data_IF_706888936935
#
_entry.id   IF_706888936935
#
_cell.length_a   1.000
_cell.length_b   1.000
_cell.length_c   1.000
_cell.angle_alpha   90.00
_cell.angle_beta   90.00
_cell.angle_gamma   90.00
#
_symmetry.space_group_name_H-M   'P 1'
#
loop_
_entity.id
_entity.type
_entity.pdbx_description
1 polymer ?
#
# COMPACT_ATOMS: atom_id res chain seq x y z
N UNK A 1 -47.49 -22.91 -14.62
CA UNK A 1 -46.64 -21.46 -13.39
C UNK A 1 -45.66 -22.68 -13.00
N UNK A 2 -44.68 -22.73 -13.44
CA UNK A 2 -43.24 -23.26 -13.03
C UNK A 2 -42.75 -22.46 -12.58
N UNK A 3 -42.36 -21.93 -10.79
CA UNK A 3 -41.35 -21.57 -10.13
C UNK A 3 -39.94 -21.46 -10.29
N UNK A 4 -39.40 -20.63 -11.62
CA UNK A 4 -38.25 -20.94 -11.99
C UNK A 4 -37.04 -20.83 -10.75
N UNK A 5 -36.74 -21.85 -10.02
CA UNK A 5 -35.62 -21.69 -8.98
C UNK A 5 -34.71 -20.97 -9.27
N UNK A 6 -34.64 -19.55 -9.15
CA UNK A 6 -33.47 -19.04 -9.45
C UNK A 6 -32.56 -19.02 -7.97
N UNK A 7 -31.33 -19.81 -8.24
CA UNK A 7 -29.62 -19.70 -7.83
C UNK A 7 -29.62 -18.22 -6.80
N UNK A 8 -29.71 -17.26 -6.48
CA UNK A 8 -29.93 -16.08 -6.40
C UNK A 8 -30.21 -15.59 -5.14
N UNK A 9 -30.86 -15.67 -3.86
CA UNK A 9 -30.92 -15.17 -3.02
C UNK A 9 -30.00 -15.79 -2.24
N UNK A 10 -29.36 -16.31 -1.51
CA UNK A 10 -27.60 -16.20 -1.00
C UNK A 10 -26.83 -15.65 -1.42
N UNK A 11 -26.33 -15.59 -2.64
CA UNK A 11 -25.99 -14.95 -3.55
C UNK A 11 -25.70 -13.28 -3.75
N UNK A 12 -27.07 -12.86 -3.86
CA UNK A 12 -27.68 -11.70 -3.54
C UNK A 12 -27.37 -11.08 -2.22
N UNK A 13 -26.95 -11.56 -1.14
CA UNK A 13 -27.17 -11.30 -0.07
C UNK A 13 -25.40 -11.06 0.32
N UNK A 14 -24.97 -11.85 0.16
CA UNK A 14 -23.54 -11.54 0.55
C UNK A 14 -22.71 -10.57 -0.45
N UNK A 15 -23.40 -10.89 -2.12
CA UNK A 15 -23.06 -9.43 -3.01
C UNK A 15 -23.16 -8.12 -2.30
N UNK A 16 -24.66 -7.96 -1.88
CA UNK A 16 -25.14 -6.93 -1.20
C UNK A 16 -24.18 -5.78 -0.17
N UNK A 17 -23.88 -7.35 1.17
CA UNK A 17 -22.56 -6.85 1.85
C UNK A 17 -21.27 -6.65 1.46
N UNK A 18 -20.46 -7.46 0.40
CA UNK A 18 -19.67 -6.45 -0.23
C UNK A 18 -19.77 -4.79 -0.70
N UNK A 19 -21.02 -4.74 -1.07
CA UNK A 19 -21.94 -3.46 -1.93
C UNK A 19 -21.63 -2.02 -0.58
N UNK A 20 -22.27 -2.77 0.70
CA UNK A 20 -21.83 -2.08 1.93
C UNK A 20 -20.59 -1.81 2.34
N UNK A 21 -19.87 -2.52 2.55
CA UNK A 21 -18.79 -2.34 2.69
C UNK A 21 -17.56 -1.42 1.51
N UNK A 22 -17.62 -1.08 0.48
CA UNK A 22 -17.16 -0.40 -0.60
C UNK A 22 -18.02 0.93 -0.23
N UNK A 23 -19.35 1.00 -0.54
CA UNK A 23 -19.68 2.08 0.02
C UNK A 23 -19.49 2.64 1.97
N UNK A 24 -18.72 2.47 2.36
CA UNK A 24 -18.44 2.52 3.63
C UNK A 24 -17.01 3.59 3.31
N UNK A 25 -16.61 3.37 2.10
CA UNK A 25 -15.33 4.33 1.69
C UNK A 25 -14.15 3.66 2.24
N UNK A 26 -14.44 2.00 2.67
CA UNK A 26 -13.24 1.28 3.08
C UNK A 26 -11.91 0.94 1.46
N UNK A 27 -11.65 2.51 1.14
CA UNK A 27 -10.23 2.86 0.29
C UNK A 27 -8.84 2.64 0.54
N UNK A 28 -8.89 1.47 1.92
CA UNK A 28 -7.72 1.40 2.25
C UNK A 28 -7.94 -0.47 1.99
N UNK A 29 -8.93 -1.18 2.09
CA UNK A 29 -9.09 -2.51 2.13
C UNK A 29 -9.23 -3.29 0.39
N UNK A 30 -8.38 -3.92 -0.07
CA UNK A 30 -9.03 -4.46 -1.38
C UNK A 30 -9.82 -5.69 -1.13
N UNK A 31 -11.15 -5.28 -1.81
CA UNK A 31 -12.36 -6.21 -2.26
C UNK A 31 -12.19 -6.93 -3.33
N UNK A 32 -12.44 -8.33 -3.40
CA UNK A 32 -12.78 -8.86 -4.62
C UNK A 32 -13.47 -8.45 -5.70
N UNK A 33 -12.60 -8.39 -6.96
CA UNK A 33 -13.14 -7.77 -8.02
C UNK A 33 -12.79 -8.41 -9.04
N UNK A 34 -13.48 -8.73 -10.41
CA UNK A 34 -13.23 -8.45 -11.75
C UNK A 34 -12.77 -7.14 -12.72
N UNK A 35 -11.31 -8.01 -13.63
CA UNK A 35 -11.07 -7.14 -14.45
C UNK A 35 -10.92 -7.60 -15.57
N UNK A 36 -10.76 -6.85 -16.85
CA UNK A 36 -11.06 -7.52 -17.66
C UNK A 36 -10.20 -6.73 -18.60
N UNK A 37 -9.11 -7.79 -19.36
CA UNK A 37 -7.86 -7.24 -20.25
C UNK A 37 -8.14 -7.58 -21.29
N UNK A 38 -7.47 -7.26 -22.69
CA UNK A 38 -7.70 -7.70 -23.77
C UNK A 38 -6.95 -7.08 -25.08
N UNK A 39 -6.02 -7.06 -26.30
CA UNK A 39 -5.79 -6.75 -26.82
C UNK A 39 -6.17 -5.72 -27.97
N UNK A 40 -6.29 -4.53 -28.60
CA UNK A 40 -7.14 -3.50 -29.63
C UNK A 40 -7.70 -4.22 -30.28
N UNK A 41 -8.93 -4.59 -30.36
CA UNK A 41 -9.58 -5.26 -31.57
C UNK A 41 -9.95 -6.95 -31.10
N UNK A 42 -9.80 -7.36 -29.81
CA UNK A 42 -9.68 -8.58 -29.65
C UNK A 42 -11.65 -8.44 -28.80
N UNK A 43 -12.38 -7.64 -29.27
CA UNK A 43 -13.66 -7.45 -29.36
C UNK A 43 -14.09 -7.39 -27.36
N UNK A 44 -13.40 -6.91 -26.93
CA UNK A 44 -13.29 -6.61 -25.15
C UNK A 44 -14.65 -5.47 -25.36
N UNK A 45 -14.64 -4.68 -26.11
CA UNK A 45 -15.62 -3.38 -25.81
C UNK A 45 -17.41 -4.59 -25.99
N UNK A 46 -17.38 -5.38 -26.88
CA UNK A 46 -18.38 -6.12 -27.02
C UNK A 46 -18.89 -7.39 -25.96
N UNK A 47 -17.90 -7.76 -25.57
CA UNK A 47 -18.06 -8.49 -24.41
C UNK A 47 -18.80 -7.54 -23.46
N UNK A 48 -17.92 -6.50 -23.01
CA UNK A 48 -18.19 -5.50 -21.97
C UNK A 48 -19.88 -5.32 -22.00
N UNK A 49 -19.97 -4.78 -23.49
CA UNK A 49 -21.15 -4.04 -23.86
C UNK A 49 -22.27 -5.33 -23.55
N UNK A 50 -22.01 -6.92 -23.70
CA UNK A 50 -22.94 -8.07 -23.61
C UNK A 50 -22.96 -8.17 -22.04
N UNK A 51 -22.34 -8.05 -21.61
CA UNK A 51 -21.97 -8.06 -19.92
C UNK A 51 -22.77 -6.86 -19.15
N UNK A 52 -22.50 -5.34 -19.59
CA UNK A 52 -23.23 -4.76 -19.16
C UNK A 52 -24.34 -3.75 -19.28
N UNK A 53 -24.84 -4.40 -20.86
CA UNK A 53 -25.94 -3.77 -20.98
C UNK A 53 -25.36 -2.28 -21.62
N UNK A 54 -24.54 -1.87 -21.29
CA UNK A 54 -24.13 -0.65 -21.84
C UNK A 54 -23.20 -0.30 -23.29
N UNK A 55 -23.78 0.25 -23.96
CA UNK A 55 -22.75 0.91 -25.40
C UNK A 55 -21.61 1.48 -24.93
N UNK A 56 -20.85 0.94 -25.33
CA UNK A 56 -19.43 2.01 -25.66
C UNK A 56 -19.06 2.59 -26.83
N UNK A 57 -19.08 3.89 -26.74
CA UNK A 57 -18.60 4.68 -28.04
C UNK A 57 -17.73 4.26 -28.99
N UNK A 58 -18.16 3.58 -29.88
CA UNK A 58 -17.15 3.14 -31.44
C UNK A 58 -16.78 4.00 -32.06
N UNK A 59 -16.12 5.57 -31.71
CA UNK A 59 -16.19 6.26 -32.61
C UNK A 59 -14.32 6.22 -33.43
N UNK A 60 -14.49 6.51 -34.31
CA UNK A 60 -12.45 6.34 -34.59
C UNK A 60 -11.95 7.88 -34.25
N UNK A 61 -11.63 7.98 -33.42
CA UNK A 61 -10.67 9.22 -32.60
C UNK A 61 -10.41 9.29 -31.45
N UNK A 62 -11.68 8.10 -30.48
CA UNK A 62 -11.77 7.71 -29.41
C UNK A 62 -11.02 6.96 -28.71
N UNK A 63 -10.11 6.13 -29.54
CA UNK A 63 -9.33 5.04 -29.39
C UNK A 63 -8.81 5.46 -27.81
N UNK A 64 -9.13 4.60 -26.89
CA UNK A 64 -8.47 4.25 -25.15
C UNK A 64 -7.02 4.78 -25.55
N UNK A 65 -6.83 6.20 -25.05
CA UNK A 65 -6.05 7.12 -24.63
C UNK A 65 -5.23 7.05 -23.47
N UNK A 66 -6.00 6.38 -22.41
CA UNK A 66 -5.68 6.03 -20.95
C UNK A 66 -6.36 5.37 -20.55
N UNK A 67 -6.31 4.28 -19.31
CA UNK A 67 -6.89 3.30 -18.89
C UNK A 67 -8.28 3.88 -18.44
N UNK A 68 -9.23 3.26 -18.81
CA UNK A 68 -10.90 3.35 -18.73
C UNK A 68 -11.32 2.66 -17.49
N UNK A 69 -11.26 2.77 -16.11
CA UNK A 69 -12.02 1.74 -15.34
C UNK A 69 -13.77 1.67 -15.18
N UNK A 70 -13.97 1.08 -15.52
CA UNK A 70 -15.44 0.75 -15.23
C UNK A 70 -15.95 0.01 -14.03
N UNK A 71 -16.93 0.84 -13.02
CA UNK A 71 -17.45 0.26 -12.10
C UNK A 71 -19.21 -0.20 -12.03
N UNK A 72 -19.44 -1.13 -11.62
CA UNK A 72 -21.01 -1.75 -11.71
C UNK A 72 -21.48 -1.65 -10.69
N UNK A 73 -22.77 -1.23 -10.17
CA UNK A 73 -22.97 -0.76 -9.07
C UNK A 73 -24.97 -1.41 -9.12
N UNK A 74 -25.09 -2.05 -7.85
CA UNK A 74 -26.20 -1.78 -7.70
C UNK A 74 -26.89 -0.56 -6.68
N UNK A 75 -27.81 0.22 -7.32
CA UNK A 75 -28.38 1.27 -6.57
C UNK A 75 -30.22 1.23 -6.68
N UNK A 76 -30.26 1.92 -5.84
CA UNK A 76 -32.10 2.06 -6.16
C UNK A 76 -32.22 3.07 -7.21
N UNK A 77 -31.70 4.03 -7.47
CA UNK A 77 -31.78 5.13 -8.05
C UNK A 77 -30.42 4.45 -9.92
N UNK A 78 -31.12 4.92 -11.05
CA UNK A 78 -30.37 4.32 -12.40
C UNK A 78 -29.15 5.85 -12.42
N UNK A 79 -28.26 6.27 -12.33
CA UNK A 79 -26.88 7.01 -12.24
C UNK A 79 -25.62 6.66 -12.86
N UNK A 80 -25.07 7.70 -13.61
CA UNK A 80 -24.02 7.23 -14.09
C UNK A 80 -22.87 8.37 -13.53
N UNK A 81 -21.62 8.18 -12.43
CA UNK A 81 -20.68 9.02 -12.31
C UNK A 81 -19.29 8.90 -13.17
N UNK A 82 -18.63 9.66 -13.30
CA UNK A 82 -17.53 9.79 -14.38
C UNK A 82 -16.42 10.74 -13.39
N UNK A 83 -15.30 10.20 -13.11
CA UNK A 83 -14.17 10.54 -12.04
C UNK A 83 -12.77 10.37 -12.71
N UNK A 84 -12.02 11.37 -12.32
CA UNK A 84 -10.47 11.03 -12.83
C UNK A 84 -9.68 10.31 -11.87
N UNK A 85 -8.76 9.36 -11.84
CA UNK A 85 -8.14 8.69 -10.70
C UNK A 85 -6.46 9.38 -11.22
N UNK A 86 -6.03 10.15 -10.77
CA UNK A 86 -4.59 10.63 -10.61
C UNK A 86 -3.61 9.66 -10.67
N UNK A 87 -2.75 9.47 -11.65
CA UNK A 87 -1.19 8.73 -11.44
C UNK A 87 -0.58 9.60 -9.87
N UNK A 88 0.08 8.45 -9.54
CA UNK A 88 0.54 8.60 -8.09
C UNK A 88 1.70 9.15 -7.86
N UNK A 89 2.32 9.79 -8.87
CA UNK A 89 3.94 10.50 -9.57
C UNK A 89 3.10 12.02 -9.58
N UNK A 90 2.30 12.48 -9.77
CA UNK A 90 1.24 13.84 -9.85
C UNK A 90 1.64 14.81 -9.27
N UNK A 91 1.88 15.66 -9.60
CA UNK A 91 2.31 16.87 -8.76
C UNK A 91 0.74 17.68 -7.82
N UNK A 92 0.65 17.74 -6.42
CA UNK A 92 0.00 17.96 -5.57
C UNK A 92 -1.40 19.16 -6.53
N UNK A 93 -1.10 20.31 -6.65
CA UNK A 93 -2.38 20.77 -8.27
C UNK A 93 -2.45 20.33 -9.52
N UNK A 94 -1.61 19.08 -9.95
CA UNK A 94 -2.56 18.30 -11.02
C UNK A 94 -3.33 17.22 -10.25
N UNK A 95 -3.34 16.98 -9.24
CA UNK A 95 -4.27 15.17 -8.50
C UNK A 95 -5.52 15.95 -8.25
N UNK A 96 -5.14 17.61 -7.50
CA UNK A 96 -6.31 18.61 -7.05
C UNK A 96 -7.17 18.96 -8.38
N UNK A 97 -6.99 18.92 -9.14
CA UNK A 97 -7.61 19.53 -11.10
C UNK A 97 -8.05 18.68 -11.57
N UNK A 98 -7.55 16.98 -11.30
CA UNK A 98 -8.47 15.91 -11.84
C UNK A 98 -9.36 15.34 -10.86
N UNK A 99 -8.66 15.60 -9.50
CA UNK A 99 -10.25 14.61 -8.60
C UNK A 99 -11.40 15.52 -8.22
N UNK A 100 -11.31 17.07 -8.64
CA UNK A 100 -12.40 18.06 -8.82
C UNK A 100 -13.28 17.58 -10.28
N UNK A 101 -12.71 16.96 -10.63
CA UNK A 101 -13.23 16.62 -11.97
C UNK A 101 -14.41 15.13 -11.71
N UNK A 102 -15.55 15.68 -11.56
CA UNK A 102 -16.97 14.96 -10.99
C UNK A 102 -18.09 15.16 -11.80
N UNK A 103 -18.92 14.67 -12.87
CA UNK A 103 -20.04 14.55 -13.63
C UNK A 103 -20.65 13.19 -13.29
N UNK A 104 -22.35 13.78 -13.24
CA UNK A 104 -22.67 12.85 -12.91
C UNK A 104 -23.95 13.28 -13.48
N UNK A 105 -24.55 12.03 -14.29
CA UNK A 105 -25.48 12.16 -15.03
C UNK A 105 -26.91 10.91 -14.91
N UNK A 106 -27.93 11.44 -15.10
CA UNK A 106 -29.45 10.74 -14.60
C UNK A 106 -29.64 9.60 -15.54
N UNK A 107 -29.68 10.42 -16.89
CA UNK A 107 -29.59 9.65 -18.35
C UNK A 107 -28.63 9.27 -18.76
N UNK A 108 -28.32 8.21 -18.78
CA UNK A 108 -27.07 7.83 -20.12
C UNK A 108 -27.40 8.01 -21.84
N UNK A 109 -27.47 8.97 -22.66
CA UNK A 109 -27.32 9.27 -24.08
C UNK A 109 -26.32 8.62 -24.41
N UNK A 110 -25.88 7.62 -25.19
CA UNK A 110 -24.01 7.89 -25.86
C UNK A 110 -23.42 9.21 -26.00
N UNK A 111 -24.58 10.16 -26.57
CA UNK A 111 -23.87 11.63 -26.68
C UNK A 111 -23.54 12.24 -25.33
N UNK A 112 -24.25 12.59 -24.69
CA UNK A 112 -23.87 12.84 -23.38
C UNK A 112 -22.69 12.63 -22.78
N UNK A 113 -22.31 10.93 -22.71
CA UNK A 113 -21.18 10.49 -22.41
C UNK A 113 -20.15 10.66 -23.21
N UNK A 114 -20.29 10.72 -24.43
CA UNK A 114 -18.93 11.28 -25.67
C UNK A 114 -18.75 12.75 -25.18
N UNK A 115 -19.52 13.66 -24.59
CA UNK A 115 -18.91 14.91 -23.81
C UNK A 115 -18.55 15.25 -23.05
N UNK A 116 -18.77 14.13 -22.07
CA UNK A 116 -18.21 14.06 -20.72
C UNK A 116 -16.78 13.41 -20.85
N UNK A 117 -16.16 12.37 -21.89
CA UNK A 117 -14.89 11.47 -22.16
C UNK A 117 -14.55 13.05 -22.81
N UNK A 118 -15.18 14.08 -23.90
CA UNK A 118 -14.26 14.87 -24.31
C UNK A 118 -13.75 16.11 -23.46
N UNK A 119 -14.72 16.29 -22.17
CA UNK A 119 -14.53 16.84 -20.73
C UNK A 119 -13.46 16.36 -20.10
N UNK A 120 -13.13 15.40 -20.22
CA UNK A 120 -12.18 14.20 -19.11
C UNK A 120 -11.08 14.55 -20.13
N UNK A 121 -11.06 14.35 -21.32
CA UNK A 121 -9.85 14.75 -22.19
C UNK A 121 -9.11 16.13 -21.71
N UNK A 122 -9.74 16.91 -21.82
CA UNK A 122 -8.91 18.25 -22.06
C UNK A 122 -8.64 18.32 -20.80
N UNK A 123 -8.87 17.70 -19.79
CA UNK A 123 -8.57 17.96 -18.01
C UNK A 123 -7.46 17.37 -17.98
N UNK A 124 -7.38 15.66 -18.34
CA UNK A 124 -6.49 15.18 -18.56
C UNK A 124 -4.84 16.01 -19.83
N UNK A 125 -5.56 17.01 -20.30
CA UNK A 125 -4.43 17.26 -21.27
C UNK A 125 -4.63 16.71 -22.48
N UNK A 126 -5.33 15.85 -22.91
CA UNK A 126 -5.07 14.85 -24.15
C UNK A 126 -5.34 15.47 -25.54
N UNK A 127 -4.42 14.94 -26.62
CA UNK A 127 -4.41 16.00 -27.67
C UNK A 127 -6.04 15.46 -28.51
N UNK A 128 -6.36 16.64 -28.59
CA UNK A 128 -8.45 16.07 -29.61
C UNK A 128 -7.96 15.96 -31.01
N UNK A 129 -7.43 16.72 -31.38
CA UNK A 129 -7.23 17.20 -32.54
C UNK A 129 -6.02 17.61 -33.74
N UNK A 130 -5.66 17.06 -34.61
CA UNK A 130 -4.20 16.97 -35.58
C UNK A 130 -3.72 18.45 -35.92
N UNK A 131 -5.12 19.57 -35.32
CA UNK A 131 -4.09 21.04 -35.46
C UNK A 131 -4.08 21.21 -33.54
N UNK A 132 -3.82 20.94 -33.01
CA UNK A 132 -3.35 21.23 -31.83
C UNK A 132 -1.75 21.41 -30.84
N UNK A 133 -1.16 22.55 -31.72
CA UNK A 133 0.18 22.18 -31.61
C UNK A 133 0.52 22.76 -30.36
N UNK A 134 -0.55 23.08 -28.86
CA UNK A 134 0.01 23.48 -27.52
C UNK A 134 1.22 21.60 -27.59
N UNK A 135 2.25 22.58 -27.01
CA UNK A 135 3.74 21.63 -26.51
C UNK A 135 3.07 20.92 -25.16
N UNK A 136 2.22 21.67 -23.90
CA UNK A 136 1.48 21.12 -23.09
C UNK A 136 0.28 19.60 -23.11
N UNK A 137 0.04 19.21 -24.22
CA UNK A 137 -0.83 18.59 -24.58
C UNK A 137 0.14 16.83 -24.86
N UNK A 138 -0.61 16.04 -24.06
CA UNK A 138 0.01 14.86 -24.79
C UNK A 138 -0.46 13.95 -25.47
N UNK A 139 -0.11 12.41 -26.07
CA UNK A 139 -0.96 11.94 -27.06
C UNK A 139 -1.37 10.90 -25.79
N UNK A 140 -1.35 10.00 -24.76
CA UNK A 140 -1.67 9.45 -23.92
C UNK A 140 -1.19 9.70 -22.69
N UNK A 141 -2.60 9.54 -21.71
CA UNK A 141 -2.37 9.32 -20.54
C UNK A 141 -1.84 8.33 -19.33
N UNK A 142 -1.27 8.30 -18.85
CA UNK A 142 -1.20 7.52 -17.33
C UNK A 142 -2.29 7.73 -15.75
N UNK A 143 -3.07 8.65 -16.38
CA UNK A 143 -4.54 8.77 -15.65
C UNK A 143 -5.63 7.87 -15.69
N UNK A 144 -6.51 7.38 -14.81
CA UNK A 144 -7.38 6.43 -15.05
C UNK A 144 -8.98 7.28 -15.13
N UNK A 145 -9.44 7.13 -16.04
CA UNK A 145 -10.50 7.30 -16.13
C UNK A 145 -11.70 6.18 -15.63
N UNK A 146 -12.52 6.98 -14.31
CA UNK A 146 -13.37 6.16 -13.39
C UNK A 146 -14.72 6.49 -13.87
N UNK A 147 -15.78 5.32 -14.37
CA UNK A 147 -17.04 5.55 -14.97
C UNK A 147 -17.91 4.40 -13.89
N UNK A 148 -18.66 5.44 -13.27
CA UNK A 148 -19.46 4.41 -12.11
C UNK A 148 -20.96 4.16 -12.39
N UNK A 149 -21.29 3.14 -13.28
CA UNK A 149 -23.10 2.52 -13.28
C UNK A 149 -23.74 2.21 -12.33
N UNK A 150 -24.71 3.00 -11.67
CA UNK A 150 -25.16 2.38 -10.66
C UNK A 150 -26.67 2.38 -11.24
N UNK A 151 -27.15 0.92 -10.73
CA UNK A 151 -28.59 1.04 -10.76
C UNK A 151 -29.24 -0.43 -10.76
N UNK A 152 -30.96 -0.65 -10.40
CA UNK A 152 -31.40 -1.59 -9.49
C UNK A 152 -31.17 -2.98 -10.02
N UNK A 153 -30.80 -3.16 -11.54
CA UNK A 153 -30.36 -3.82 -12.75
C UNK A 153 -28.68 -4.71 -12.75
N UNK A 154 -28.15 -3.56 -12.25
CA UNK A 154 -26.96 -3.56 -12.09
C UNK A 154 -26.05 -5.10 -11.43
N UNK A 155 -25.07 -5.49 -12.08
CA UNK A 155 -24.27 -6.59 -10.96
C UNK A 155 -22.80 -5.49 -10.73
N UNK A 156 -22.15 -6.16 -9.26
CA UNK A 156 -21.08 -5.35 -8.86
C UNK A 156 -19.91 -6.15 -9.17
N UNK A 157 -19.43 -5.94 -10.52
CA UNK A 157 -18.24 -6.26 -11.30
C UNK A 157 -17.55 -4.86 -11.74
N UNK A 158 -16.18 -4.68 -11.43
CA UNK A 158 -15.19 -3.77 -11.83
C UNK A 158 -14.82 -4.33 -13.93
N UNK A 159 -14.54 -3.38 -14.44
CA UNK A 159 -13.62 -3.93 -15.66
C UNK A 159 -12.73 -2.27 -15.60
N UNK A 160 -11.35 -3.03 -16.01
CA UNK A 160 -10.12 -1.88 -16.77
C UNK A 160 -10.13 -2.02 -18.32
N UNK A 161 -10.93 -1.16 -18.80
CA UNK A 161 -10.15 -0.91 -20.53
C UNK A 161 -9.00 -0.51 -20.28
N UNK A 162 -7.94 -1.38 -20.66
CA UNK A 162 -6.70 -0.58 -20.70
C UNK A 162 -6.24 -0.23 -22.71
N UNK A 163 -5.43 0.68 -22.36
CA UNK A 163 -5.14 0.97 -24.33
C UNK A 163 -4.21 -0.18 -24.49
N UNK A 164 -4.74 -1.04 -25.41
CA UNK A 164 -3.73 -1.68 -26.37
C UNK A 164 -2.29 -1.68 -26.98
N UNK A 165 -1.90 -0.45 -26.64
CA UNK A 165 -0.67 -0.55 -27.22
C UNK A 165 0.38 0.29 -26.06
N UNK A 166 0.85 -0.24 -25.20
CA UNK A 166 2.00 0.26 -23.93
C UNK A 166 3.11 -0.54 -24.79
N UNK A 167 3.74 0.32 -25.64
CA UNK A 167 5.52 -0.43 -25.89
C UNK A 167 6.33 0.21 -25.22
N UNK A 168 5.77 0.58 -24.05
CA UNK A 168 6.93 1.02 -23.06
C UNK A 168 6.95 0.49 -21.44
N UNK A 169 8.07 0.54 -21.40
CA UNK A 169 8.13 -1.08 -19.91
C UNK A 169 7.73 -0.90 -18.79
N UNK A 170 6.54 0.34 -18.62
CA UNK A 170 6.36 0.71 -17.64
C UNK A 170 4.43 1.46 -18.31
N UNK A 171 3.41 1.10 -17.66
CA UNK A 171 2.86 0.62 -16.36
C UNK A 171 1.76 -0.35 -16.54
N UNK A 172 1.78 -1.81 -16.57
CA UNK A 172 0.90 -2.60 -16.09
C UNK A 172 0.70 -3.28 -14.28
N UNK A 173 2.50 -2.35 -13.94
CA UNK A 173 2.58 -2.52 -12.61
C UNK A 173 1.69 -2.02 -11.47
N UNK A 174 0.74 -1.18 -11.71
CA UNK A 174 0.15 -0.51 -10.66
C UNK A 174 -1.42 -1.19 -11.06
N UNK A 175 -1.95 -1.68 -12.13
CA UNK A 175 -2.95 -2.35 -11.80
C UNK A 175 -2.86 -4.34 -10.98
N UNK A 176 -1.74 -5.03 -11.89
CA UNK A 176 -0.77 -5.70 -11.17
C UNK A 176 -0.80 -5.65 -9.78
N UNK A 177 -0.39 -4.69 -8.96
CA UNK A 177 -0.35 -4.25 -7.04
C UNK A 177 -1.40 -3.78 -6.99
N UNK A 178 -2.82 -3.71 -7.62
CA UNK A 178 -4.14 -3.61 -7.00
C UNK A 178 -4.95 -4.89 -6.24
N UNK A 179 -4.50 -5.77 -6.71
CA UNK A 179 -5.18 -7.02 -7.21
C UNK A 179 -4.73 -8.30 -6.94
N UNK A 180 -4.56 -8.78 -5.55
CA UNK A 180 -4.47 -9.95 -4.87
C UNK A 180 -5.74 -10.56 -5.02
N UNK A 181 -6.49 -9.81 -4.69
CA UNK A 181 -8.07 -10.74 -4.38
C UNK A 181 -9.07 -10.30 -5.94
N UNK A 182 -8.34 -10.19 -7.49
CA UNK A 182 -9.24 -9.99 -8.74
C UNK A 182 -8.45 -11.46 -9.33
N UNK A 183 -10.18 -11.34 -9.82
CA UNK A 183 -10.58 -12.62 -11.31
C UNK A 183 -10.15 -11.57 -12.86
N UNK A 184 -8.96 -12.34 -13.09
CA UNK A 184 -8.62 -11.72 -14.62
C UNK A 184 -9.65 -12.57 -15.86
N UNK A 185 -9.93 -11.72 -16.70
CA UNK A 185 -10.45 -11.90 -17.68
C UNK A 185 -10.12 -11.48 -18.74
N UNK A 186 -9.24 -12.25 -19.36
CA UNK A 186 -8.40 -12.30 -20.65
C UNK A 186 -9.18 -12.69 -21.78
N UNK A 187 -9.65 -11.59 -22.68
CA UNK A 187 -10.23 -11.23 -23.73
C UNK A 187 -9.73 -11.75 -24.98
N UNK A 188 -9.55 -12.67 -25.96
CA UNK A 188 -8.91 -13.51 -26.39
C UNK A 188 -9.47 -13.46 -28.06
N UNK A 189 -9.22 -13.29 -29.09
CA UNK A 189 -9.79 -13.31 -30.58
C UNK A 189 -9.37 -14.68 -30.97
N UNK A 190 -10.65 -15.76 -31.26
CA UNK A 190 -10.26 -16.94 -31.74
C UNK A 190 -9.54 -17.13 -32.98
N UNK A 191 -9.39 -16.52 -33.78
CA UNK A 191 -8.80 -16.22 -35.24
C UNK A 191 -7.16 -16.04 -35.19
N UNK A 192 -6.72 -16.13 -34.19
CA UNK A 192 -5.18 -15.24 -34.02
C UNK A 192 -4.73 -16.70 -32.81
N UNK A 193 -3.43 -16.96 -33.64
CA UNK A 193 -3.05 -18.16 -32.17
C UNK A 193 -2.87 -17.36 -30.92
N UNK A 194 -3.33 -18.10 -30.10
CA UNK A 194 -3.84 -17.37 -28.38
C UNK A 194 -2.22 -17.73 -27.54
N UNK A 195 -0.94 -18.11 -28.36
CA UNK A 195 0.36 -18.37 -27.49
C UNK A 195 1.09 -16.88 -27.54
N UNK A 196 0.72 -16.74 -28.97
CA UNK A 196 1.29 -15.11 -29.41
C UNK A 196 0.50 -13.63 -28.64
N UNK A 197 -0.58 -14.43 -28.27
CA UNK A 197 -1.55 -12.94 -27.91
C UNK A 197 -0.29 -12.48 -26.81
N UNK A 198 -0.43 -11.01 -26.71
CA UNK A 198 0.71 -10.24 -25.54
C UNK A 198 -0.29 -10.20 -24.50
N UNK A 199 -1.82 -10.18 -24.39
CA UNK A 199 -2.99 -10.62 -23.28
C UNK A 199 -2.65 -11.51 -22.26
N UNK A 200 -2.05 -12.28 -22.99
CA UNK A 200 -1.69 -13.69 -21.86
C UNK A 200 -0.63 -13.76 -21.18
N UNK A 201 0.39 -13.08 -21.82
CA UNK A 201 1.66 -12.61 -21.08
C UNK A 201 1.65 -11.31 -20.22
N UNK A 202 0.50 -10.78 -20.35
CA UNK A 202 -0.06 -9.82 -19.08
C UNK A 202 -0.28 -10.07 -18.28
N UNK A 203 -1.14 -11.02 -18.21
CA UNK A 203 -2.28 -12.16 -17.54
C UNK A 203 -0.95 -12.71 -16.65
N UNK A 204 -0.16 -13.68 -17.25
CA UNK A 204 1.09 -14.52 -16.61
C UNK A 204 2.05 -13.49 -16.08
N UNK A 205 2.39 -12.88 -15.97
CA UNK A 205 3.29 -11.61 -15.33
C UNK A 205 2.44 -11.14 -14.06
N UNK A 206 1.09 -11.56 -13.29
CA UNK A 206 0.25 -10.70 -12.35
C UNK A 206 -0.32 -12.39 -11.73
N UNK A 207 -0.42 -13.08 -12.64
CA UNK A 207 -1.09 -14.77 -12.36
C UNK A 207 0.05 -15.74 -12.69
N UNK A 208 1.05 -15.83 -12.55
CA UNK A 208 2.14 -17.30 -13.05
C UNK A 208 1.27 -18.53 -12.85
N UNK A 209 0.68 -18.61 -11.79
CA UNK A 209 0.02 -19.97 -11.44
C UNK A 209 -1.31 -20.20 -12.41
N UNK A 210 -1.93 -18.92 -12.95
CA UNK A 210 -3.19 -19.41 -14.12
C UNK A 210 -3.92 -19.46 -13.11
N UNK A 211 -4.23 -18.97 -11.70
CA UNK A 211 -5.12 -19.25 -10.22
C UNK A 211 -6.15 -19.02 -10.43
N UNK A 212 -6.11 -17.43 -10.86
CA UNK A 212 -7.36 -16.36 -10.57
C UNK A 212 -7.40 -15.66 -12.25
N UNK A 213 -6.92 -16.56 -13.51
CA UNK A 213 -7.19 -16.06 -14.69
C UNK A 213 -8.36 -17.10 -15.41
N UNK A 214 -8.74 -16.41 -16.15
CA UNK A 214 -10.12 -16.64 -17.22
C UNK A 214 -10.15 -16.41 -18.55
N UNK A 215 -9.83 -17.51 -19.49
CA UNK A 215 -9.92 -16.97 -20.91
C UNK A 215 -10.98 -16.75 -21.50
N UNK A 216 -11.65 -16.05 -22.10
CA UNK A 216 -12.31 -15.14 -22.86
C UNK A 216 -12.53 -15.00 -24.46
N UNK A 217 -13.16 -16.40 -25.45
CA UNK A 217 -12.52 -16.35 -26.66
C UNK A 217 -13.73 -15.54 -27.38
N UNK A 218 -13.29 -14.57 -27.96
CA UNK A 218 -14.12 -14.03 -29.39
C UNK A 218 -14.36 -14.38 -30.32
N UNK A 219 -15.42 -13.86 -31.39
CA UNK A 219 -14.88 -13.32 -32.77
C UNK A 219 -14.75 -15.73 -33.54
N UNK A 220 -15.67 -16.01 -32.88
CA UNK A 220 -15.35 -17.79 -33.53
C UNK A 220 -16.31 -17.90 -34.64
N UNK A 221 -16.81 -16.53 -34.97
CA UNK A 221 -17.73 -16.71 -36.88
C UNK A 221 -16.62 -16.56 -37.77
N UNK A 222 -15.07 -16.18 -37.46
CA UNK A 222 -14.31 -15.85 -38.39
C UNK A 222 -13.19 -16.68 -38.37
N UNK A 223 -12.99 -17.88 -37.81
CA UNK A 223 -12.28 -19.05 -37.95
C UNK A 223 -13.30 -20.02 -38.87
N UNK A 224 -12.62 -19.84 -40.00
CA UNK A 224 -13.03 -21.00 -41.03
C UNK A 224 -12.32 -22.30 -41.29
N UNK A 225 -11.27 -22.65 -40.96
CA UNK A 225 -10.10 -23.70 -40.59
C UNK A 225 -10.80 -24.56 -39.91
N UNK A 226 -10.82 -25.51 -40.24
CA UNK A 226 -11.29 -26.77 -38.99
C UNK A 226 -10.43 -26.88 -38.20
N UNK A 227 -9.03 -27.16 -38.38
CA UNK A 227 -7.67 -27.58 -37.99
C UNK A 227 -8.17 -26.46 -36.90
N UNK A 228 -8.26 -25.21 -36.74
CA UNK A 228 -8.34 -24.01 -36.21
C UNK A 228 -9.73 -23.99 -34.82
N UNK A 229 -10.54 -24.35 -35.78
CA UNK A 229 -11.49 -24.93 -34.77
C UNK A 229 -11.56 -25.38 -33.79
N UNK A 230 -10.84 -27.05 -34.14
CA UNK A 230 -10.58 -28.10 -33.23
C UNK A 230 -10.05 -27.77 -32.06
N UNK A 231 -8.76 -26.93 -32.73
CA UNK A 231 -8.16 -26.51 -31.66
C UNK A 231 -8.40 -25.70 -30.43
N UNK A 232 -9.43 -24.98 -30.92
CA UNK A 232 -10.28 -23.99 -29.74
C UNK A 232 -11.08 -24.67 -28.87
N UNK A 233 -11.92 -26.11 -29.66
CA UNK A 233 -12.58 -26.64 -28.69
C UNK A 233 -11.60 -27.70 -27.81
N UNK A 234 -10.56 -27.91 -28.20
CA UNK A 234 -9.50 -28.70 -27.49
C UNK A 234 -9.41 -28.14 -25.89
N UNK A 235 -8.99 -26.31 -26.55
CA UNK A 235 -8.76 -25.76 -25.05
C UNK A 235 -9.71 -25.29 -24.21
N UNK A 236 -11.08 -24.97 -24.90
CA UNK A 236 -12.33 -24.90 -24.13
C UNK A 236 -12.31 -26.06 -23.32
N UNK A 237 -12.38 -27.18 -23.84
CA UNK A 237 -12.31 -28.73 -23.19
C UNK A 237 -11.86 -29.12 -22.16
N UNK A 238 -10.47 -28.13 -21.97
CA UNK A 238 -9.42 -28.54 -21.13
C UNK A 238 -8.04 -29.25 -21.09
N UNK A 239 -8.11 -29.41 -22.59
CA UNK A 239 -6.91 -30.55 -22.89
C UNK A 239 -5.68 -29.71 -22.87
N UNK A 240 -5.35 -28.83 -23.61
CA UNK A 240 -4.29 -27.88 -23.38
C UNK A 240 -4.87 -26.65 -22.68
N UNK A 241 -4.72 -26.33 -21.63
CA UNK A 241 -5.19 -25.32 -20.35
C UNK A 241 -4.25 -25.03 -19.32
N UNK A 242 -3.76 -24.13 -20.06
CA UNK A 242 -2.88 -23.00 -19.00
C UNK A 242 -3.72 -22.46 -17.66
N UNK A 243 -4.60 -22.29 -17.85
CA UNK A 243 -5.20 -21.18 -17.17
C UNK A 243 -6.67 -22.34 -16.18
N UNK A 244 -6.24 -22.04 -14.49
CA UNK A 244 -6.75 -22.76 -14.10
C UNK A 244 -8.46 -22.76 -13.91
N UNK A 245 -9.23 -21.57 -14.41
CA UNK A 245 -10.31 -21.13 -14.04
C UNK A 245 -11.27 -21.29 -15.96
N UNK A 246 -10.48 -21.83 -16.65
CA UNK A 246 -10.32 -22.39 -18.50
C UNK A 246 -10.82 -21.15 -19.08
N UNK A 247 -11.26 -21.47 -19.87
CA UNK A 247 -11.78 -21.20 -21.61
C UNK A 247 -13.19 -21.12 -21.81
N UNK A 248 -13.83 -19.88 -21.91
CA UNK A 248 -15.58 -19.63 -22.50
C UNK A 248 -15.48 -19.03 -24.01
N UNK A 249 -16.15 -19.27 -24.58
CA UNK A 249 -16.35 -18.83 -26.27
C UNK A 249 -17.59 -18.10 -26.24
N UNK A 250 -17.61 -16.98 -26.84
CA UNK A 250 -18.72 -16.05 -27.30
C UNK A 250 -18.64 -15.62 -28.02
N UNK A 251 -20.18 -14.82 -28.90
CA UNK A 251 -20.31 -14.72 -30.02
C UNK A 251 -20.92 -13.52 -29.66
N UNK A 252 -19.46 -12.55 -30.53
CA UNK A 252 -20.35 -11.19 -30.19
C UNK A 252 -20.86 -10.53 -31.19
N UNK A 253 -21.56 -9.14 -31.45
CA UNK A 253 -22.14 -8.54 -32.85
C UNK A 253 -20.69 -8.14 -33.41
N UNK A 254 -20.81 -8.20 -35.25
CA UNK A 254 -19.87 -8.22 -36.18
C UNK A 254 -19.94 -6.75 -36.31
N UNK A 255 -18.88 -5.97 -36.92
CA UNK A 255 -19.01 -4.81 -36.69
C UNK A 255 -19.86 -4.14 -37.69
N UNK A 256 -20.28 -4.61 -38.84
CA UNK A 256 -21.16 -4.75 -39.62
C UNK A 256 -22.68 -4.05 -39.28
N UNK A 257 -22.98 -4.98 -38.31
CA UNK A 257 -24.51 -5.07 -37.89
C UNK A 257 -24.64 -4.03 -36.40
N UNK A 258 -25.03 -2.67 -37.28
CA UNK A 258 -24.98 -1.42 -35.94
C UNK A 258 -26.78 -1.64 -35.78
N UNK A 259 -27.94 -2.01 -36.13
CA UNK A 259 -28.80 -1.99 -35.61
C UNK A 259 -29.36 -3.09 -34.87
N UNK A 260 -28.76 -4.11 -34.85
CA UNK A 260 -29.61 -5.42 -33.91
C UNK A 260 -29.34 -5.12 -32.45
N UNK A 261 -30.84 -5.61 -31.90
CA UNK A 261 -30.97 -5.56 -30.39
C UNK A 261 -30.52 -6.39 -29.56
N UNK A 262 -29.91 -6.28 -28.60
CA UNK A 262 -29.89 -7.43 -27.21
C UNK A 262 -30.23 -8.77 -27.55
N UNK A 263 -31.45 -8.70 -27.88
CA UNK A 263 -32.40 -10.32 -27.81
C UNK A 263 -32.26 -10.62 -28.95
N UNK A 264 -31.59 -9.75 -30.53
CA UNK A 264 -31.71 -10.45 -31.40
C UNK A 264 -29.89 -11.28 -31.28
N UNK A 265 -29.13 -10.75 -30.87
CA UNK A 265 -27.37 -11.32 -30.64
C UNK A 265 -27.94 -12.47 -29.66
N UNK A 266 -28.27 -12.17 -28.57
CA UNK A 266 -29.09 -13.83 -28.03
C UNK A 266 -29.06 -14.82 -28.59
N UNK A 267 -30.35 -14.67 -29.69
CA UNK A 267 -31.15 -15.33 -30.64
C UNK A 267 -29.72 -15.98 -31.72
N UNK A 268 -29.02 -15.19 -31.88
CA UNK A 268 -28.09 -15.75 -33.31
C UNK A 268 -26.86 -16.29 -32.78
N UNK A 269 -26.09 -15.90 -30.96
CA UNK A 269 -25.71 -16.54 -30.92
C UNK A 269 -25.82 -17.92 -29.97
N UNK A 270 -27.30 -18.05 -29.63
CA UNK A 270 -27.60 -19.87 -29.59
C UNK A 270 -28.22 -20.40 -30.86
N UNK A 271 -28.25 -19.16 -31.89
CA UNK A 271 -28.08 -20.23 -33.13
C UNK A 271 -26.78 -20.70 -34.02
N UNK A 272 -25.75 -19.89 -33.25
CA UNK A 272 -24.69 -20.38 -34.00
C UNK A 272 -23.90 -21.29 -32.85
N UNK A 273 -24.53 -21.75 -31.91
CA UNK A 273 -23.54 -22.66 -31.05
C UNK A 273 -24.39 -23.81 -31.14
N UNK A 274 -25.30 -23.63 -31.90
CA UNK A 274 -26.03 -24.72 -31.72
C UNK A 274 -25.83 -25.90 -32.97
N UNK A 275 -24.87 -25.21 -34.06
CA UNK A 275 -24.39 -26.04 -35.17
C UNK A 275 -23.33 -27.27 -34.83
N UNK A 276 -23.55 -28.10 -35.52
CA UNK A 276 -22.72 -29.68 -35.44
C UNK A 276 -21.17 -29.19 -34.94
N UNK A 277 -20.55 -28.31 -35.25
CA UNK A 277 -19.05 -28.01 -35.02
C UNK A 277 -19.65 -27.45 -33.64
N UNK A 278 -19.67 -26.70 -33.11
CA UNK A 278 -19.90 -26.32 -31.72
C UNK A 278 -20.74 -26.96 -30.54
N UNK A 279 -21.83 -27.90 -31.04
CA UNK A 279 -22.60 -28.74 -30.02
C UNK A 279 -21.95 -29.32 -28.68
N UNK A 280 -20.76 -30.00 -28.96
CA UNK A 280 -19.64 -30.82 -27.63
C UNK A 280 -19.42 -29.28 -27.02
N UNK A 281 -18.74 -28.20 -27.39
CA UNK A 281 -18.82 -27.37 -26.31
C UNK A 281 -19.87 -26.67 -26.02
N UNK A 282 -20.60 -26.41 -26.56
CA UNK A 282 -22.39 -26.14 -25.88
C UNK A 282 -22.52 -26.84 -25.18
N UNK A 283 -22.61 -28.29 -25.11
CA UNK A 283 -22.94 -29.26 -24.14
C UNK A 283 -22.12 -29.04 -22.63
N UNK A 284 -20.79 -28.41 -22.66
CA UNK A 284 -19.96 -28.19 -21.81
C UNK A 284 -19.77 -27.09 -20.80
N UNK A 285 -21.89 -26.16 -21.37
CA UNK A 285 -21.50 -25.07 -20.45
C UNK A 285 -20.22 -23.59 -20.77
N UNK A 286 -19.54 -23.42 -21.32
CA UNK A 286 -18.73 -22.92 -21.75
C UNK A 286 -19.12 -21.82 -22.74
N UNK A 287 -19.97 -22.15 -23.55
CA UNK A 287 -20.69 -21.12 -24.60
C UNK A 287 -22.06 -20.19 -24.24
N UNK A 288 -21.53 -18.32 -24.98
CA UNK A 288 -22.47 -17.89 -24.33
C UNK A 288 -22.44 -16.75 -23.73
N UNK A 289 -23.02 -15.75 -23.91
CA UNK A 289 -22.76 -14.35 -22.79
C UNK A 289 -23.32 -15.53 -21.39
N UNK A 290 -24.71 -16.10 -21.32
CA UNK A 290 -25.59 -15.85 -20.58
C UNK A 290 -24.53 -17.43 -19.14
N UNK A 291 -24.01 -17.93 -20.11
CA UNK A 291 -23.01 -18.90 -19.06
C UNK A 291 -21.92 -18.39 -18.90
N UNK A 292 -21.44 -17.76 -19.89
CA UNK A 292 -20.29 -16.45 -18.97
C UNK A 292 -20.87 -15.48 -17.79
N UNK A 293 -21.91 -15.08 -17.71
CA UNK A 293 -22.16 -14.19 -16.98
C UNK A 293 -22.62 -14.98 -15.41
N UNK A 294 -23.48 -16.43 -15.72
CA UNK A 294 -23.45 -17.12 -14.59
C UNK A 294 -21.81 -17.62 -13.76
N UNK A 295 -20.95 -18.25 -14.83
CA UNK A 295 -19.63 -18.96 -14.03
C UNK A 295 -18.80 -17.52 -13.51
N UNK A 296 -18.67 -16.11 -13.83
CA UNK A 296 -18.54 -15.07 -13.47
C UNK A 296 -19.18 -14.80 -12.16
N UNK A 297 -20.68 -14.76 -11.95
CA UNK A 297 -20.92 -14.82 -10.82
C UNK A 297 -20.68 -15.74 -9.90
N UNK A 298 -20.34 -16.88 -10.13
CA UNK A 298 -20.41 -18.11 -9.17
C UNK A 298 -18.55 -17.98 -8.81
N UNK A 299 -17.97 -17.57 -9.84
CA UNK A 299 -16.23 -17.32 -9.33
C UNK A 299 -15.94 -15.83 -8.55
N UNK A 300 -17.13 -15.03 -8.59
CA UNK A 300 -16.64 -14.02 -7.96
C UNK A 300 -17.20 -14.24 -6.24
N UNK A 301 -18.22 -15.27 -6.65
CA UNK A 301 -18.58 -15.36 -5.36
C UNK A 301 -17.88 -16.38 -4.76
N UNK A 302 -17.49 -17.62 -4.99
CA UNK A 302 -16.16 -18.61 -4.62
C UNK A 302 -14.60 -17.47 -3.87
N UNK A 303 -14.39 -16.54 -4.75
CA UNK A 303 -13.48 -16.22 -4.28
C UNK A 303 -14.05 -14.94 -2.88
N UNK A 304 -15.07 -14.42 -2.84
CA UNK A 304 -15.66 -13.78 -1.95
C UNK A 304 -15.41 -14.33 -0.53
N UNK A 305 -16.02 -15.47 -0.66
CA UNK A 305 -16.11 -16.65 0.39
C UNK A 305 -14.98 -16.76 0.50
N UNK A 306 -14.00 -16.57 -0.18
CA UNK A 306 -12.69 -17.44 0.68
C UNK A 306 -11.76 -15.86 1.29
N UNK A 307 -12.09 -15.18 0.46
CA UNK A 307 -11.34 -13.77 0.84
C UNK A 307 -12.25 -13.36 2.35
N UNK A 308 -13.40 -13.55 2.55
CA UNK A 308 -13.90 -12.63 3.28
C UNK A 308 -13.51 -12.35 4.73
N UNK A 309 -13.00 -13.87 5.08
CA UNK A 309 -11.86 -13.82 6.60
C UNK A 309 -10.88 -13.30 6.69
N UNK A 310 -10.26 -13.11 5.22
CA UNK A 310 -9.12 -12.33 5.34
C UNK A 310 -9.59 -10.85 5.52
N UNK A 311 -9.93 -10.45 4.66
CA UNK A 311 -11.06 -8.85 4.44
C UNK A 311 -10.76 -9.05 5.62
N UNK A 312 -11.74 -9.20 6.62
CA UNK A 312 -12.26 -9.56 8.08
C UNK A 312 -11.25 -9.26 9.47
N UNK A 313 -10.14 -10.06 9.15
CA UNK A 313 -8.59 -10.00 9.75
C UNK A 313 -7.95 -8.96 9.75
N UNK A 314 -8.00 -8.33 8.16
CA UNK A 314 -7.32 -6.86 7.72
C UNK A 314 -8.01 -5.99 8.30
N UNK A 315 -9.36 -5.95 8.39
CA UNK A 315 -10.46 -4.75 9.41
C UNK A 315 -10.01 -4.86 10.87
N UNK A 316 -9.95 -5.67 11.22
CA UNK A 316 -9.68 -6.21 12.89
C UNK A 316 -7.67 -5.24 13.13
N UNK A 317 -6.76 -5.71 12.07
CA UNK A 317 -5.42 -5.44 12.29
C UNK A 317 -5.55 -3.57 12.15
N UNK A 318 -5.95 -3.43 11.22
CA UNK A 318 -6.18 -2.09 10.99
C UNK A 318 -6.89 -0.92 12.26
N UNK A 319 -8.03 -1.61 12.39
CA UNK A 319 -8.79 -1.03 13.43
C UNK A 319 -8.15 -0.70 14.74
N UNK A 320 -7.18 -1.85 15.46
CA UNK A 320 -5.97 -1.78 16.15
C UNK A 320 -5.00 -0.77 15.94
N UNK A 321 -4.88 -0.91 14.95
CA UNK A 321 -3.40 0.24 14.67
C UNK A 321 -3.91 1.31 14.84
N UNK A 322 -5.31 1.91 14.36
CA UNK A 322 -5.97 3.04 14.72
C UNK A 322 -6.17 3.34 15.87
N UNK A 323 -6.72 2.30 17.26
CA UNK A 323 -6.94 2.52 18.38
C UNK A 323 -5.51 3.03 19.03
N UNK A 324 -4.56 1.95 18.90
CA UNK A 324 -3.24 2.48 19.31
C UNK A 324 -2.45 3.53 19.29
N UNK A 325 -2.89 4.46 17.83
CA UNK A 325 -2.73 5.60 17.79
C UNK A 325 -3.29 6.95 18.15
N UNK A 326 -4.62 6.73 18.23
CA UNK A 326 -5.71 7.14 18.81
C UNK A 326 -5.15 7.23 20.04
N UNK A 327 -4.83 6.21 21.10
CA UNK A 327 -4.70 6.39 22.40
C UNK A 327 -3.36 7.02 22.55
N UNK A 328 -2.07 6.67 21.64
CA UNK A 328 -1.04 8.11 21.68
C UNK A 328 -0.65 8.73 21.40
N UNK A 329 -1.92 9.32 20.49
CA UNK A 329 -2.13 11.35 20.72
C UNK A 329 -3.02 11.68 21.54
N UNK A 330 -3.73 10.86 22.53
CA UNK A 330 -4.17 11.28 24.20
C UNK A 330 -5.98 11.59 23.55
N UNK A 331 -6.69 12.09 25.01
CA UNK A 331 -7.74 12.78 24.98
C UNK A 331 -7.51 13.71 24.40
N UNK A 332 -9.20 14.21 23.42
CA UNK A 332 -9.65 15.59 22.89
C UNK A 332 -9.11 16.63 23.97
N UNK A 333 -8.60 17.74 23.68
CA UNK A 333 -8.03 18.71 24.23
C UNK A 333 -8.96 20.71 24.06
N UNK A 334 -10.02 20.20 23.90
CA UNK A 334 -10.69 21.21 23.65
C UNK A 334 -11.13 22.39 24.37
N UNK A 335 -11.36 21.65 25.71
CA UNK A 335 -11.33 22.52 26.69
C UNK A 335 -10.21 22.95 27.82
N UNK A 336 -10.50 24.38 28.74
CA UNK A 336 -9.12 24.59 29.39
C UNK A 336 -8.85 23.73 30.51
N UNK A 337 -9.70 23.31 30.97
CA UNK A 337 -9.74 22.65 32.14
C UNK A 337 -9.46 21.04 31.79
N UNK A 338 -9.04 20.81 30.32
CA UNK A 338 -8.37 19.69 30.07
C UNK A 338 -7.03 19.84 29.59
N UNK A 339 -6.54 20.87 29.02
CA UNK A 339 -5.64 20.96 28.62
C UNK A 339 -4.65 21.49 29.82
N UNK A 340 -5.05 21.97 31.57
CA UNK A 340 -4.50 22.15 32.22
C UNK A 340 -4.05 21.03 32.96
N UNK A 341 -5.06 19.62 32.92
CA UNK A 341 -5.06 18.99 33.51
C UNK A 341 -3.76 18.05 32.72
N UNK A 342 -3.81 18.15 31.34
CA UNK A 342 -2.49 17.45 30.57
C UNK A 342 -1.56 17.98 30.56
N UNK A 343 -1.27 19.45 31.01
CA UNK A 343 0.32 20.20 31.72
C UNK A 343 0.35 19.78 32.92
N UNK A 344 -0.44 19.43 33.81
CA UNK A 344 -0.36 19.01 34.97
C UNK A 344 0.39 17.49 34.75
N UNK A 345 -0.24 16.48 34.49
CA UNK A 345 0.15 14.97 33.71
C UNK A 345 1.89 15.07 33.72
N UNK A 346 2.34 16.16 32.53
CA UNK A 346 3.47 16.28 31.84
C UNK A 346 4.69 16.61 33.10
N UNK A 347 4.08 17.96 33.77
CA UNK A 347 4.99 18.67 34.77
C UNK A 347 5.31 17.45 35.97
N UNK A 348 4.17 16.79 36.39
CA UNK A 348 4.32 15.15 37.37
C UNK A 348 4.81 14.37 36.96
N UNK A 349 4.96 13.94 35.13
CA UNK A 349 5.63 13.02 35.34
C UNK A 349 7.39 13.22 34.81
N UNK A 350 7.69 14.40 34.96
CA UNK A 350 9.04 15.84 34.30
C UNK A 350 9.47 15.35 35.83
N UNK A 351 8.83 15.89 37.01
CA UNK A 351 9.03 15.89 38.02
C UNK A 351 9.42 14.23 39.16
N UNK A 352 8.82 13.24 38.52
CA UNK A 352 9.04 11.68 39.18
C UNK A 352 10.30 11.67 38.23
N UNK A 353 10.44 11.95 37.21
CA UNK A 353 11.83 11.03 36.42
C UNK A 353 12.94 11.96 37.04
N UNK A 354 12.61 13.07 37.44
CA UNK A 354 13.99 13.85 37.99
C UNK A 354 13.90 13.56 39.26
N UNK A 355 13.57 13.01 40.02
CA UNK A 355 13.21 12.06 41.37
C UNK A 355 14.28 10.93 41.25
N UNK A 356 13.43 10.08 40.17
CA UNK A 356 14.43 9.03 40.18
C UNK A 356 15.88 9.39 39.56
N UNK A 357 16.17 10.23 38.68
CA UNK A 357 17.44 10.52 38.81
C UNK A 357 18.71 10.81 39.27
N UNK A 358 18.16 11.89 40.51
CA UNK A 358 18.62 12.52 41.63
C UNK A 358 18.55 11.04 42.75
N UNK A 359 18.08 10.57 42.94
CA UNK A 359 18.14 9.15 43.66
C UNK A 359 18.89 8.00 43.20
N UNK A 360 18.86 7.87 41.97
CA UNK A 360 19.39 6.75 41.30
C UNK A 360 18.95 5.49 41.01
N UNK A 361 17.79 5.67 40.94
CA UNK A 361 16.81 4.63 40.23
C UNK A 361 16.71 4.46 38.84
N UNK A 362 17.32 3.95 38.31
CA UNK A 362 17.61 4.24 36.84
C UNK A 362 16.77 3.22 36.12
N UNK A 363 16.36 2.06 36.45
CA UNK A 363 15.78 0.58 35.74
C UNK A 363 14.24 1.34 35.91
N UNK A 364 13.66 2.46 36.59
CA UNK A 364 12.13 3.12 36.39
C UNK A 364 11.45 3.37 35.16
N UNK A 365 12.81 4.03 33.95
CA UNK A 365 12.52 4.71 33.31
C UNK A 365 12.81 4.49 32.28
N UNK A 366 12.76 4.33 30.70
CA UNK A 366 13.53 4.21 29.37
C UNK A 366 14.43 5.35 29.18
N UNK A 367 14.07 6.32 29.81
CA UNK A 367 14.91 7.80 29.27
C UNK A 367 16.24 7.52 29.70
N UNK A 368 16.86 6.57 30.57
CA UNK A 368 18.05 6.57 31.35
C UNK A 368 18.94 5.39 30.60
N UNK A 369 18.09 4.58 29.70
CA UNK A 369 18.70 3.57 28.85
C UNK A 369 19.25 4.28 27.37
N UNK A 370 18.22 5.30 27.19
CA UNK A 370 18.48 6.04 25.60
C UNK A 370 19.67 7.24 26.12
N UNK A 371 19.41 7.64 26.87
CA UNK A 371 20.16 9.24 27.40
C UNK A 371 21.09 8.89 28.54
N UNK A 372 22.78 7.87 28.19
CA UNK A 372 23.26 7.65 29.73
C UNK A 372 23.50 8.97 30.19
N UNK A 373 24.11 9.70 29.79
CA UNK A 373 24.11 11.36 29.87
C UNK A 373 23.32 11.67 31.36
N UNK A 374 22.42 11.23 31.29
CA UNK A 374 21.15 11.85 32.82
C UNK A 374 21.10 10.86 33.98
N UNK A 375 22.17 10.07 33.69
CA UNK A 375 22.61 8.92 34.92
C UNK A 375 23.38 9.83 36.02
N UNK A 376 23.16 10.53 36.77
CA UNK A 376 23.79 11.77 37.10
C UNK A 376 24.44 11.20 38.93
N UNK A 377 24.29 10.35 39.02
CA UNK A 377 25.34 9.78 40.18
C UNK A 377 25.98 8.79 39.73
N UNK A 378 25.59 8.15 38.60
CA UNK A 378 26.85 7.11 37.65
C UNK A 378 28.01 8.20 37.88
N UNK A 379 27.94 8.94 37.05
CA UNK A 379 28.69 10.06 36.74
C UNK A 379 29.51 10.83 37.63
N UNK A 380 29.06 11.38 38.94
CA UNK A 380 29.23 11.60 40.22
C UNK A 380 30.10 10.57 40.42
N UNK A 381 30.08 9.49 40.34
CA UNK A 381 30.47 8.44 41.02
C UNK A 381 32.09 8.22 40.16
N UNK A 382 31.84 7.85 38.79
CA UNK A 382 32.59 7.63 37.79
C UNK A 382 34.03 8.68 37.81
N UNK A 383 33.60 10.50 38.73
CA UNK A 383 34.31 11.52 38.90
C UNK A 383 35.17 11.74 39.76
N UNK A 384 34.52 11.11 41.05
CA UNK A 384 34.99 11.03 42.32
C UNK A 384 36.49 9.69 42.60
N UNK A 385 36.09 8.58 41.46
CA UNK A 385 36.96 7.73 41.02
C UNK A 385 38.20 7.95 40.06
N UNK A 386 37.86 9.20 39.67
CA UNK A 386 39.07 9.45 38.77
C UNK A 386 39.85 10.42 39.61
N UNK A 387 39.30 11.49 40.38
CA UNK A 387 39.48 12.66 41.77
C UNK A 387 40.53 11.34 42.45
N UNK A 388 40.17 10.19 43.00
CA UNK A 388 40.89 9.46 43.99
C UNK A 388 42.21 9.06 43.17
N UNK A 389 41.95 7.99 42.12
CA UNK A 389 43.20 7.41 41.17
C UNK A 389 43.94 8.94 40.90
N UNK A 390 43.58 10.30 40.98
CA UNK A 390 44.60 10.90 40.52
C UNK A 390 45.37 11.86 41.55
N UNK A 391 44.40 11.66 42.92
CA UNK A 391 44.93 12.16 43.68
C UNK A 391 46.01 10.90 44.69
N UNK A 392 45.94 9.90 44.25
CA UNK A 392 46.76 8.81 44.81
C UNK A 392 48.13 8.61 44.15
N UNK A 393 47.84 9.07 42.92
CA UNK A 393 49.02 9.22 41.43
C UNK A 393 49.90 10.36 41.81
N UNK A 394 49.03 11.60 42.18
CA UNK A 394 49.72 12.85 42.23
C UNK A 394 49.61 13.34 44.12
N UNK A 395 49.45 13.17 44.81
CA UNK A 395 49.18 12.80 46.18
C UNK A 395 51.30 12.83 46.43
N UNK A 396 51.08 13.45 47.58
CA UNK A 396 52.45 13.18 48.20
C UNK A 396 52.70 11.97 49.27
N UNK A 397 53.11 10.87 49.79
CA UNK A 397 53.12 10.08 50.80
C UNK A 397 54.12 9.88 51.64
N UNK A 398 53.80 10.02 52.87
CA UNK A 398 55.39 10.19 54.00
C UNK A 398 54.76 9.02 54.71
N UNK A 399 56.07 7.45 54.99
CA UNK A 399 56.38 6.77 55.74
C UNK A 399 56.45 7.21 57.38
N UNK A 400 55.28 6.08 57.95
CA UNK A 400 55.01 6.30 59.30
C UNK A 400 56.36 5.87 59.91
N UNK A 401 57.13 4.92 59.40
CA UNK A 401 58.65 4.15 59.94
C UNK A 401 59.52 3.87 58.97
N UNK A 402 60.61 3.79 59.25
CA UNK A 402 61.71 3.38 58.62
C UNK A 402 61.65 1.80 57.77
N UNK A 403 61.00 0.92 58.66
CA UNK A 403 60.94 -0.25 58.30
C UNK A 403 59.39 -0.41 57.66
N UNK A 404 58.73 0.18 57.18
CA UNK A 404 57.48 0.14 56.09
C UNK A 404 57.67 -0.60 54.76
N UNK A 405 56.39 -1.71 55.00
CA UNK A 405 57.01 -2.48 53.69
C UNK A 405 56.00 -2.29 52.84
N UNK A 406 55.68 -2.28 51.84
CA UNK A 406 54.90 -1.60 50.72
C UNK A 406 54.34 -2.32 49.38
N UNK A 407 53.64 -3.62 50.51
CA UNK A 407 53.22 -5.07 49.86
C UNK A 407 51.68 -4.71 49.26
N UNK A 408 50.72 -3.57 50.43
CA UNK A 408 49.84 -3.25 49.94
C UNK A 408 49.25 -2.16 48.82
N UNK A 409 50.75 -1.50 48.36
CA UNK A 409 50.74 -0.88 47.19
C UNK A 409 50.75 -1.67 46.05
N UNK A 410 50.83 -2.78 45.83
CA UNK A 410 50.44 -3.60 44.64
C UNK A 410 49.01 -3.76 44.13
N UNK A 411 48.71 -3.89 45.40
CA UNK A 411 46.96 -4.21 45.25
C UNK A 411 46.08 -3.54 44.47
N UNK A 412 46.32 -2.37 44.19
CA UNK A 412 45.55 -1.02 43.98
C UNK A 412 45.59 -0.29 42.44
N UNK A 413 47.11 -1.14 41.60
CA UNK A 413 47.57 -0.41 40.82
C UNK A 413 46.89 -0.92 39.45
N UNK A 414 45.74 -1.75 39.83
CA UNK A 414 44.91 -2.38 38.30
C UNK A 414 43.58 -2.39 38.61
N UNK A 415 43.50 -0.80 38.19
CA UNK A 415 41.91 -0.52 37.05
C UNK A 415 42.58 0.57 36.48
N UNK A 416 43.32 0.16 34.77
CA UNK A 416 43.73 1.23 34.24
C UNK A 416 42.43 1.00 33.12
N UNK A 417 41.14 2.06 33.52
CA UNK A 417 40.14 1.94 32.47
C UNK A 417 40.64 2.71 31.10
N UNK A 418 40.65 2.45 30.09
CA UNK A 418 40.98 3.62 28.86
C UNK A 418 40.20 5.16 28.74
N UNK A 419 40.72 5.96 28.78
CA UNK A 419 40.74 7.15 29.24
C UNK A 419 40.10 8.18 27.99
N UNK A 420 38.70 7.81 27.68
CA UNK A 420 38.57 9.01 26.78
C UNK A 420 36.80 9.55 27.33
N UNK A 421 37.85 10.48 28.37
CA UNK A 421 37.40 11.44 29.11
C UNK A 421 37.76 12.68 28.33
N UNK A 422 36.43 14.40 27.98
CA UNK A 422 37.26 15.15 28.02
C UNK A 422 38.27 15.90 28.94
N UNK A 423 38.98 16.45 28.65
CA UNK A 423 39.77 17.20 29.17
C UNK A 423 38.58 18.69 30.31
N UNK A 424 39.32 18.66 31.36
CA UNK A 424 38.98 19.76 32.40
C UNK A 424 38.70 21.53 32.02
N UNK A 425 39.32 21.43 30.70
CA UNK A 425 39.78 22.79 30.37
C UNK A 425 38.29 23.45 29.84
N UNK A 426 37.90 21.57 28.46
CA UNK A 426 36.91 21.90 27.59
C UNK A 426 35.84 21.99 28.80
N UNK A 427 35.06 21.05 29.77
CA UNK A 427 34.02 21.63 30.67
C UNK A 427 34.23 23.41 30.97
N UNK A 428 34.93 23.57 31.23
CA UNK A 428 34.95 25.16 31.28
C UNK A 428 34.41 26.23 30.38
N UNK A 429 35.07 25.34 29.14
CA UNK A 429 34.31 26.18 28.33
C UNK A 429 32.96 26.21 27.75
N UNK A 430 32.40 25.67 28.04
CA UNK A 430 30.78 25.26 28.46
C UNK A 430 30.06 25.76 29.49
N UNK A 431 30.64 26.09 30.70
CA UNK A 431 30.43 26.67 31.35
C UNK A 431 31.06 27.70 32.04
N UNK A 432 31.32 28.97 31.51
CA UNK A 432 31.66 30.38 31.63
C UNK A 432 31.77 30.80 33.02
N UNK A 433 30.33 30.20 33.67
CA UNK A 433 29.84 31.21 35.29
C UNK A 433 30.81 30.50 36.09
N UNK A 434 31.67 29.22 35.43
CA UNK A 434 32.66 28.72 36.86
C UNK A 434 34.03 29.32 36.74
N UNK A 435 34.16 30.00 35.99
CA UNK A 435 35.92 30.69 35.84
C UNK A 435 36.26 31.59 36.66
N UNK A 436 35.31 32.06 37.57
CA UNK A 436 35.63 32.95 38.87
C UNK A 436 35.08 32.27 40.03
N UNK A 437 35.12 30.53 40.01
CA UNK A 437 35.16 29.94 41.14
C UNK A 437 36.67 28.51 41.14
N UNK A 438 36.90 28.24 39.62
CA UNK A 438 37.78 27.89 39.47
C UNK A 438 39.44 28.18 39.26
N UNK A 439 40.28 27.91 39.69
CA UNK A 439 41.44 28.49 39.18
C UNK A 439 42.22 27.30 38.45
N UNK A 440 42.69 27.25 37.11
CA UNK A 440 42.84 26.32 36.27
C UNK A 440 44.77 26.31 35.89
N UNK A 441 45.33 26.96 37.14
CA UNK A 441 46.58 27.29 37.03
C UNK A 441 47.42 25.55 37.29
N UNK A 442 48.43 25.64 36.76
CA UNK A 442 49.24 24.14 36.64
C UNK A 442 49.95 24.12 38.08
N UNK A 443 48.68 23.38 39.34
CA UNK A 443 48.90 23.37 40.71
C UNK A 443 49.84 22.31 40.94
N UNK A 444 51.36 22.44 40.60
CA UNK A 444 51.90 21.10 41.34
C UNK A 444 51.91 21.06 43.16
N UNK A 445 51.27 20.55 43.33
CA UNK A 445 51.29 19.77 44.69
C UNK A 445 52.93 19.95 45.38
N UNK A 446 53.17 21.07 45.93
CA UNK A 446 54.60 21.32 46.49
C UNK A 446 54.80 19.72 47.40
N UNK A 447 56.24 19.22 47.19
CA UNK A 447 56.60 17.92 47.96
C UNK A 447 56.39 18.66 49.29
N UNK A 448 55.88 17.43 50.42
CA UNK A 448 55.96 17.57 52.12
C UNK A 448 57.69 18.09 52.51
N UNK A 449 57.57 19.36 53.26
CA UNK A 449 59.09 19.53 53.61
C UNK A 449 59.04 18.67 54.53
N UNK A 450 60.44 18.03 53.76
CA UNK A 450 61.57 17.07 54.26
C UNK A 450 61.85 17.45 55.94
N UNK A 451 61.34 17.12 57.12
CA UNK A 451 62.02 17.20 58.28
C UNK A 451 63.30 16.07 57.81
N UNK A 452 64.89 16.32 57.85
CA UNK A 452 65.96 15.79 57.33
C UNK A 452 65.71 14.35 58.08
N UNK A 453 65.87 13.40 57.14
CA UNK A 453 65.81 11.78 57.10
C UNK A 453 65.08 11.11 57.95
N UNK A 454 64.32 11.50 58.98
CA UNK A 454 63.15 10.94 60.06
C UNK A 454 61.91 10.93 59.54
N UNK A 455 61.43 9.71 60.31
CA UNK A 455 60.11 9.11 60.25
C UNK A 455 58.97 10.30 60.59
N UNK A 456 57.59 10.60 60.10
CA UNK A 456 56.66 11.49 60.74
C UNK A 456 56.51 11.49 62.24
N UNK A 457 56.89 10.37 62.57
CA UNK A 457 56.90 10.09 64.21
C UNK A 457 57.93 10.58 64.81
N UNK A 458 59.11 10.58 64.28
CA UNK A 458 60.31 11.41 65.23
C UNK A 458 59.80 12.90 65.13
N UNK A 459 59.00 13.13 63.75
CA UNK A 459 58.89 14.91 63.63
C UNK A 459 57.73 15.30 65.05
N UNK A 460 56.19 14.61 64.84
CA UNK A 460 55.57 14.58 65.85
C UNK A 460 55.47 14.23 67.00
N UNK A 461 56.91 13.35 67.98
CA UNK A 461 57.82 13.51 69.07
C UNK A 461 58.09 14.33 69.34
N UNK A 462 58.85 14.94 67.99
CA UNK A 462 60.00 16.80 68.49
C UNK A 462 59.42 18.24 68.52
N UNK A 463 58.06 17.52 67.92
CA UNK A 463 57.24 19.18 68.59
C UNK A 463 55.93 18.94 69.68
N UNK A 464 55.95 17.83 69.58
CA UNK A 464 54.90 17.83 71.11
C UNK A 464 56.21 17.09 72.64
N UNK A 465 57.22 17.09 72.55
CA UNK A 465 58.16 17.27 73.29
C UNK A 465 59.29 18.52 73.38
#
# INVERSE_FOLDING_TARGET
MAEDDRPGLANQALLNKIDKLRELNAKSIELPQLVVVGDQSSGKSSVLESLTGFSFPQAPGLCTRYATLISCRRAPEKHVTVLIIPRSDADEAVEGRLRAFKRSISNLTNEALVRIIEEANKVMGIRMTADDTEPSLQTFSEDILKIEISGPEQEHFTVIDVPGIFRVPSPPLRIATLLCRTIILAVLPSNVDISTQETLKMAENADPDGMRTMGVLTKPDLVTEIATQDAIKDLILGKRNQLRLGYCVIKNRSADDQQSTISDQLAQEKAFFNRSTWRQVAASGRCGIGSLKNRLSDLLMDISKKEFPHVKADFARRLDQCRSKLESIGPSRTEQSSQRIFLGKMASKFQAITQCALNGYYDSEIVFTEVPSLKLITKITKMNEKFANDFWRKGHKRHFSSNWDDEGEKMYKLTENNDNSMPFEDLLQNYPELHDIIDTDKYQCPKPKAFNDDSIMDHIERVLH
#
